data_IF_570879517151
#
_entry.id   IF_570879517151
#
_cell.length_a   1.000
_cell.length_b   1.000
_cell.length_c   1.000
_cell.angle_alpha   90.00
_cell.angle_beta   90.00
_cell.angle_gamma   90.00
#
_symmetry.space_group_name_H-M   'P 1'
#
loop_
_entity.id
_entity.type
_entity.pdbx_description
1 polymer ?
#
# COMPACT_ATOMS: atom_id res chain seq x y z
N UNK A 1 8.36 -27.47 18.08
CA UNK A 1 8.75 -26.10 17.77
C UNK A 1 7.81 -25.19 18.16
N UNK A 2 7.77 -24.00 18.68
CA UNK A 2 7.01 -22.87 19.14
C UNK A 2 6.06 -22.52 17.60
N UNK A 3 4.95 -22.39 17.15
CA UNK A 3 4.86 -21.89 16.18
C UNK A 3 4.70 -20.71 16.25
N UNK A 4 5.07 -19.86 14.83
CA UNK A 4 5.40 -18.25 15.01
C UNK A 4 4.27 -17.62 14.76
N UNK A 5 4.05 -16.34 15.26
CA UNK A 5 2.70 -15.75 14.98
C UNK A 5 2.53 -15.16 13.69
N UNK A 6 1.36 -14.90 13.11
CA UNK A 6 1.32 -14.74 11.44
C UNK A 6 1.03 -13.17 12.16
N UNK A 7 2.20 -12.33 10.91
CA UNK A 7 1.97 -10.97 11.43
C UNK A 7 1.33 -10.38 10.14
N UNK A 8 0.34 -9.36 10.21
CA UNK A 8 0.30 -8.82 8.86
C UNK A 8 0.67 -7.07 9.30
N UNK A 9 1.71 -6.80 8.37
CA UNK A 9 2.70 -5.59 8.33
C UNK A 9 1.98 -4.68 7.41
N UNK A 10 1.79 -3.03 7.96
CA UNK A 10 0.80 -2.13 7.33
C UNK A 10 1.87 -0.99 7.15
N UNK A 11 2.22 -0.57 5.99
CA UNK A 11 2.94 0.41 5.70
C UNK A 11 2.55 1.31 4.72
N UNK A 12 2.99 2.47 4.55
CA UNK A 12 2.49 3.54 3.48
C UNK A 12 3.58 3.04 2.06
N UNK A 13 4.82 2.46 2.17
CA UNK A 13 6.06 3.14 2.07
C UNK A 13 6.64 0.90 1.64
N UNK A 14 6.95 1.03 0.22
CA UNK A 14 7.83 -0.50 0.30
C UNK A 14 9.09 -0.03 -0.32
N UNK A 15 10.45 0.13 0.28
CA UNK A 15 11.30 -0.16 -1.04
C UNK A 15 11.89 -1.42 -1.48
N UNK A 16 11.23 -2.02 -2.19
CA UNK A 16 11.53 -3.47 -2.73
C UNK A 16 12.64 -3.30 -3.98
N UNK A 17 12.98 -2.79 -4.53
CA UNK A 17 13.78 -2.36 -5.74
C UNK A 17 13.69 -1.01 -6.17
N UNK A 18 14.60 -0.35 -6.52
CA UNK A 18 15.19 1.07 -6.84
C UNK A 18 14.37 2.27 -7.91
N UNK A 19 13.94 0.90 -8.89
CA UNK A 19 12.54 1.04 -10.20
C UNK A 19 11.21 1.16 -9.71
N UNK A 20 11.00 0.25 -8.65
CA UNK A 20 9.51 0.49 -8.08
C UNK A 20 9.58 1.25 -7.23
N UNK A 21 9.06 2.69 -7.87
CA UNK A 21 8.63 3.86 -6.97
C UNK A 21 7.53 3.60 -5.74
N UNK A 22 7.81 2.70 -4.95
CA UNK A 22 6.49 3.08 -3.90
C UNK A 22 7.07 3.15 -2.92
N UNK A 23 7.99 4.27 -2.64
CA UNK A 23 8.62 4.67 -1.29
C UNK A 23 8.88 5.93 -1.62
N UNK A 24 8.91 6.79 -0.87
CA UNK A 24 10.10 8.00 -0.95
C UNK A 24 11.82 8.25 0.32
N UNK A 25 11.19 7.28 0.94
CA UNK A 25 12.58 7.53 2.39
C UNK A 25 12.96 6.60 3.13
N UNK A 26 13.35 6.90 4.59
CA UNK A 26 13.87 5.55 5.53
C UNK A 26 12.89 4.65 5.68
N UNK A 27 11.25 4.98 5.28
CA UNK A 27 10.39 4.03 6.21
C UNK A 27 10.44 2.69 5.15
N UNK A 28 10.11 3.47 4.23
CA UNK A 28 10.38 2.34 2.52
C UNK A 28 11.41 1.73 3.08
N UNK A 29 12.62 1.69 3.00
CA UNK A 29 13.44 1.24 2.86
C UNK A 29 13.74 0.16 4.20
N UNK A 30 13.54 0.60 5.27
CA UNK A 30 13.11 -0.32 6.45
C UNK A 30 12.02 -1.64 6.10
N UNK A 31 10.71 -0.85 5.53
CA UNK A 31 9.65 -1.92 5.06
C UNK A 31 9.82 -2.62 4.14
N UNK A 32 10.86 -2.29 3.20
CA UNK A 32 11.58 -3.75 1.99
C UNK A 32 12.20 -4.24 2.74
N UNK A 33 13.54 -4.02 3.32
CA UNK A 33 14.51 -4.72 4.21
C UNK A 33 13.43 -5.57 4.82
N UNK A 34 12.64 -5.95 5.64
CA UNK A 34 11.66 -6.33 6.92
C UNK A 34 10.86 -7.64 6.02
N UNK A 35 10.32 -6.81 4.29
CA UNK A 35 9.71 -8.10 4.01
C UNK A 35 10.41 -9.12 3.14
N UNK A 36 11.74 -8.28 3.10
CA UNK A 36 12.45 -9.74 1.58
C UNK A 36 13.38 -10.69 2.97
N UNK A 37 13.79 -9.73 4.11
CA UNK A 37 14.33 -10.72 4.94
C UNK A 37 13.59 -12.05 5.59
N UNK A 38 11.64 -11.33 5.41
CA UNK A 38 10.71 -12.23 6.45
C UNK A 38 10.72 -13.22 4.97
N UNK A 39 10.72 -13.20 3.88
CA UNK A 39 10.63 -13.91 2.82
C UNK A 39 11.64 -15.02 2.75
N UNK A 40 12.89 -14.24 2.29
CA UNK A 40 14.22 -15.42 2.84
C UNK A 40 14.17 -16.26 3.72
N UNK A 41 13.40 -15.93 5.28
CA UNK A 41 13.60 -16.99 6.03
C UNK A 41 12.22 -17.85 6.28
N UNK A 42 11.01 -17.43 5.51
CA UNK A 42 10.33 -17.52 5.41
C UNK A 42 9.47 -18.03 6.82
N UNK A 43 9.32 -16.37 7.07
CA UNK A 43 8.64 -15.70 8.18
C UNK A 43 6.79 -15.96 7.62
N UNK A 44 5.89 -16.20 8.53
CA UNK A 44 4.59 -15.91 8.06
C UNK A 44 4.10 -14.47 8.57
N UNK A 45 4.77 -13.64 7.69
CA UNK A 45 4.52 -12.47 7.46
C UNK A 45 4.00 -11.81 6.29
N UNK A 46 2.86 -10.86 6.20
CA UNK A 46 2.03 -10.58 5.13
C UNK A 46 2.20 -9.06 5.21
N UNK A 47 2.50 -7.97 3.63
CA UNK A 47 2.88 -7.02 3.62
C UNK A 47 1.51 -6.33 3.50
N UNK A 48 0.49 -5.44 3.85
CA UNK A 48 -0.47 -4.51 2.87
C UNK A 48 0.00 -2.68 3.10
N UNK A 49 -0.15 -2.65 1.58
CA UNK A 49 0.74 -1.40 1.15
C UNK A 49 -0.42 -0.63 -0.07
N UNK A 50 -0.39 0.65 -0.55
CA UNK A 50 -0.75 1.20 -1.70
C UNK A 50 0.35 1.20 -2.74
N UNK A 51 -0.40 0.40 -3.66
CA UNK A 51 0.01 0.67 -5.54
C UNK A 51 0.12 2.19 -5.50
N UNK A 52 1.29 2.63 -5.97
CA UNK A 52 1.30 4.19 -5.92
C UNK A 52 1.19 4.25 -7.95
N UNK A 53 0.15 5.21 -8.49
CA UNK A 53 0.26 5.15 -9.64
C UNK A 53 1.54 6.07 -10.32
N UNK A 54 1.94 6.93 -9.49
CA UNK A 54 3.03 7.66 -9.35
C UNK A 54 4.50 7.95 -8.52
N UNK A 55 4.01 7.09 -7.01
CA UNK A 55 5.04 7.16 -6.17
C UNK A 55 5.33 8.50 -6.06
N UNK A 56 6.34 8.71 -5.22
CA UNK A 56 6.89 10.07 -4.93
C UNK A 56 7.87 10.77 -6.10
N UNK A 57 7.44 12.10 -6.37
CA UNK A 57 8.45 12.91 -7.52
C UNK A 57 9.90 12.95 -7.47
N UNK A 58 10.00 12.46 -8.57
CA UNK A 58 11.48 12.60 -9.54
C UNK A 58 11.98 13.83 -9.29
N UNK A 59 13.23 14.36 -8.56
CA UNK A 59 13.98 15.12 -9.42
C UNK A 59 14.87 15.12 -10.65
N UNK A 60 14.65 15.50 -11.56
CA UNK A 60 15.50 15.77 -13.04
C UNK A 60 15.78 17.06 -13.16
N UNK A 61 17.11 16.97 -14.42
CA UNK A 61 17.69 18.46 -14.41
C UNK A 61 17.38 18.75 -15.73
N UNK A 62 16.85 19.45 -15.89
CA UNK A 62 16.99 20.05 -17.19
C UNK A 62 17.97 20.59 -18.09
N UNK A 63 18.10 19.70 -19.12
CA UNK A 63 19.38 19.76 -19.79
C UNK A 63 19.84 20.94 -20.69
N UNK A 64 18.88 22.22 -20.81
CA UNK A 64 18.90 22.88 -21.84
C UNK A 64 19.55 24.06 -20.80
N UNK A 65 18.97 24.14 -19.09
CA UNK A 65 19.10 25.42 -18.51
C UNK A 65 19.80 24.77 -17.21
N UNK A 66 19.99 23.37 -17.13
CA UNK A 66 20.81 22.69 -15.78
C UNK A 66 19.62 22.95 -14.40
N UNK A 67 18.66 23.14 -14.73
CA UNK A 67 17.56 23.14 -13.42
C UNK A 67 16.83 22.29 -13.08
N UNK A 68 16.93 21.79 -11.55
CA UNK A 68 16.31 21.02 -11.31
C UNK A 68 14.63 20.76 -11.42
N UNK A 69 13.90 20.35 -11.94
CA UNK A 69 12.24 20.09 -11.99
C UNK A 69 11.81 19.00 -11.13
N UNK A 70 10.76 19.07 -11.03
CA UNK A 70 10.17 17.75 -10.55
C UNK A 70 9.33 17.11 -11.23
N UNK A 71 9.60 15.72 -11.85
CA UNK A 71 8.58 14.88 -12.61
C UNK A 71 7.61 13.60 -11.67
N UNK A 72 6.49 13.83 -12.00
CA UNK A 72 5.85 12.86 -11.69
C UNK A 72 5.25 11.91 -12.99
N UNK A 73 5.68 10.78 -13.21
CA UNK A 73 5.13 9.91 -14.07
C UNK A 73 4.44 9.03 -13.26
N UNK A 74 3.62 7.76 -14.33
CA UNK A 74 2.72 7.27 -13.97
C UNK A 74 3.38 5.90 -14.26
N UNK A 75 3.28 4.95 -13.23
CA UNK A 75 4.02 3.78 -13.62
C UNK A 75 3.09 2.28 -13.67
N UNK A 76 3.44 1.60 -14.14
CA UNK A 76 2.44 0.32 -14.06
C UNK A 76 3.81 -1.10 -14.55
N UNK A 77 3.47 -2.21 -13.35
CA UNK A 77 4.40 -2.92 -13.06
C UNK A 77 3.66 -4.21 -13.39
N UNK A 78 4.26 -5.03 -14.55
CA UNK A 78 3.47 -5.97 -15.39
C UNK A 78 3.62 -7.30 -14.65
N UNK A 79 4.46 -7.29 -13.34
CA UNK A 79 4.73 -8.27 -12.42
C UNK A 79 3.69 -8.47 -11.45
N UNK A 80 2.73 -7.73 -11.27
CA UNK A 80 1.46 -6.94 -9.96
C UNK A 80 0.45 -8.43 -10.68
N UNK A 81 0.24 -9.36 -10.05
CA UNK A 81 -0.39 -9.97 -9.87
C UNK A 81 -2.33 -10.06 -9.41
N UNK A 82 -3.10 -9.73 -10.39
CA UNK A 82 -4.40 -9.41 -9.95
C UNK A 82 -4.83 -10.58 -9.35
N UNK A 83 -5.40 -10.17 -7.97
CA UNK A 83 -5.90 -11.25 -6.62
C UNK A 83 -7.41 -11.54 -7.75
N UNK A 84 -8.09 -10.78 -8.34
CA UNK A 84 -9.22 -10.74 -8.37
C UNK A 84 -10.52 -10.55 -7.25
N UNK A 85 -9.44 -9.80 -5.95
CA UNK A 85 -10.35 -9.55 -5.07
C UNK A 85 -10.24 -7.61 -5.13
N UNK A 86 -11.70 -7.33 -4.76
CA UNK A 86 -11.60 -5.53 -4.89
C UNK A 86 -12.63 -5.88 -3.62
N UNK A 87 -12.06 -4.89 -2.58
CA UNK A 87 -12.88 -4.51 -1.27
C UNK A 87 -13.51 -3.02 -1.27
N UNK A 88 -14.50 -2.57 -0.46
CA UNK A 88 -14.70 -1.02 -0.68
C UNK A 88 -14.48 -0.63 0.66
N UNK A 89 -14.37 0.63 0.51
CA UNK A 89 -13.92 2.18 1.63
C UNK A 89 -15.15 2.97 1.44
N UNK A 90 -15.55 3.19 2.61
CA UNK A 90 -16.28 4.68 2.75
C UNK A 90 -15.72 5.47 3.10
N UNK A 91 -15.60 6.28 2.10
CA UNK A 91 -14.97 8.17 2.22
C UNK A 91 -15.66 8.86 1.80
N UNK A 92 -15.76 10.13 2.46
CA UNK A 92 -16.94 11.12 2.25
C UNK A 92 -18.49 11.02 1.58
N UNK A 93 -18.95 9.81 2.19
CA UNK A 93 -19.90 9.35 2.06
C UNK A 93 -20.00 8.52 0.76
N UNK A 94 -19.06 8.19 0.25
CA UNK A 94 -18.91 7.54 -1.05
C UNK A 94 -18.11 6.28 -1.38
N UNK A 95 -19.15 5.11 -1.56
CA UNK A 95 -18.12 3.52 -1.57
C UNK A 95 -17.02 3.37 -3.00
N UNK A 96 -15.79 3.75 -2.31
CA UNK A 96 -14.23 3.87 -3.16
C UNK A 96 -14.15 2.25 -2.92
N UNK A 97 -14.29 1.87 -4.27
CA UNK A 97 -13.70 0.51 -4.59
C UNK A 97 -12.05 0.44 -4.82
N UNK A 98 -11.44 -0.65 -4.22
CA UNK A 98 -10.35 -0.74 -3.77
C UNK A 98 -9.54 -2.33 -3.93
N UNK A 99 -9.24 -2.45 -5.85
CA UNK A 99 -8.72 -3.50 -6.10
C UNK A 99 -7.45 -3.97 -5.06
N UNK A 100 -6.88 -5.00 -4.79
CA UNK A 100 -6.09 -5.92 -4.24
C UNK A 100 -5.38 -6.35 -5.40
N UNK A 101 -3.74 -6.11 -5.42
CA UNK A 101 -2.83 -6.43 -6.49
C UNK A 101 -1.81 -7.38 -5.42
N UNK A 102 -1.37 -8.32 -5.96
CA UNK A 102 0.03 -9.48 -5.25
C UNK A 102 1.10 -8.82 -5.89
N UNK A 103 2.02 -8.32 -4.82
CA UNK A 103 3.56 -8.33 -5.59
C UNK A 103 3.92 -9.35 -5.37
N UNK A 104 4.84 -9.71 -6.80
CA UNK A 104 5.38 -11.18 -6.90
C UNK A 104 6.55 -10.69 -7.65
N UNK A 105 7.71 -10.00 -7.41
CA UNK A 105 8.65 -10.16 -7.76
C UNK A 105 10.12 -9.91 -6.70
N UNK A 106 11.48 -9.91 -7.34
CA UNK A 106 12.38 -9.14 -6.50
C UNK A 106 12.92 -10.04 -5.33
N UNK A 107 12.20 -11.13 -4.87
CA UNK A 107 12.44 -12.08 -3.52
C UNK A 107 11.04 -11.98 -3.13
N UNK A 108 10.20 -11.03 -3.06
CA UNK A 108 9.27 -10.73 -2.77
C UNK A 108 7.77 -11.23 -3.22
N UNK A 109 7.15 -12.08 -2.36
CA UNK A 109 5.92 -12.75 -3.16
C UNK A 109 4.68 -12.08 -1.71
N UNK A 110 5.16 -12.09 -0.71
CA UNK A 110 3.65 -12.10 0.52
C UNK A 110 2.97 -10.47 0.94
N UNK A 111 3.77 -9.92 -0.62
CA UNK A 111 3.14 -8.04 -0.03
C UNK A 111 1.89 -7.91 -1.18
N UNK A 112 0.93 -7.35 -0.12
CA UNK A 112 0.01 -6.80 -1.21
C UNK A 112 -0.50 -5.88 -1.37
N UNK A 113 -0.78 -4.93 -2.16
CA UNK A 113 -1.10 -3.78 -2.98
C UNK A 113 -2.65 -3.15 -3.16
N UNK A 114 -2.59 -2.18 -2.42
CA UNK A 114 -4.41 -1.64 -3.06
C UNK A 114 -4.00 -0.59 -3.50
N UNK A 115 -4.97 -0.35 -4.52
CA UNK A 115 -5.25 0.33 -5.98
C UNK A 115 -7.16 0.96 -5.84
N UNK A 116 -7.14 1.99 -5.91
CA UNK A 116 -8.68 2.80 -6.08
C UNK A 116 -8.41 3.03 -7.37
N UNK A 117 -7.62 2.90 -8.74
CA UNK A 117 -7.40 3.21 -9.77
C UNK A 117 -8.02 2.09 -10.95
N UNK A 118 -9.31 1.99 -10.37
CA UNK A 118 -10.03 1.18 -10.64
C UNK A 118 -11.64 1.48 -11.41
N UNK A 119 -12.38 0.76 -12.77
CA UNK A 119 -13.55 1.02 -12.90
C UNK A 119 -14.76 0.47 -12.10
N UNK A 120 -15.64 1.98 -12.07
CA UNK A 120 -16.45 2.36 -11.44
C UNK A 120 -16.26 3.02 -10.40
N UNK A 121 -14.89 3.94 -10.27
CA UNK A 121 -14.90 4.75 -8.96
C UNK A 121 -14.96 6.03 -9.98
N UNK A 122 -15.04 7.13 -9.54
CA UNK A 122 -15.03 8.65 -10.16
C UNK A 122 -13.39 8.82 -10.33
N UNK A 123 -13.72 10.05 -10.78
CA UNK A 123 -11.89 11.02 -10.91
C UNK A 123 -10.97 10.86 -9.72
N UNK A 124 -11.72 11.69 -8.85
CA UNK A 124 -11.24 11.98 -7.37
C UNK A 124 -10.77 10.56 -6.66
N UNK A 125 -11.72 10.06 -6.69
CA UNK A 125 -11.74 8.25 -6.10
C UNK A 125 -10.64 7.38 -6.58
N UNK A 126 -10.22 6.81 -7.97
CA UNK A 126 -9.26 7.28 -9.00
C UNK A 126 -8.16 7.37 -8.41
N UNK A 127 -8.20 8.72 -7.75
CA UNK A 127 -6.88 9.42 -7.41
C UNK A 127 -6.51 9.31 -5.90
N UNK A 128 -7.04 8.49 -5.09
CA UNK A 128 -6.16 8.43 -3.90
C UNK A 128 -4.70 7.89 -3.96
N UNK A 129 -5.01 6.86 -4.86
CA UNK A 129 -3.94 6.33 -5.02
C UNK A 129 -2.66 6.42 -5.80
N UNK A 130 -3.15 8.08 -6.22
CA UNK A 130 -2.62 8.23 -7.06
C UNK A 130 -0.51 8.65 -7.25
N UNK A 131 -0.76 9.53 -5.93
CA UNK A 131 0.47 9.75 -5.54
C UNK A 131 0.87 9.88 -4.47
N UNK A 132 2.07 9.40 -4.04
CA UNK A 132 2.43 9.10 -2.51
C UNK A 132 3.05 10.28 -1.85
N UNK A 133 2.54 10.79 -0.70
CA UNK A 133 2.47 12.03 0.17
C UNK A 133 2.03 12.91 -0.79
N UNK A 134 0.98 12.66 -2.00
CA UNK A 134 0.50 14.17 -2.60
C UNK A 134 -0.11 14.46 -1.56
N UNK A 135 -0.72 15.91 -1.91
CA UNK A 135 -1.45 16.96 -1.34
C UNK A 135 -1.56 16.51 0.47
N UNK A 136 -1.75 17.89 1.22
CA UNK A 136 -2.31 17.66 2.66
C UNK A 136 -3.18 17.69 2.85
N UNK A 137 -3.91 16.81 3.62
CA UNK A 137 -5.64 17.64 4.30
C UNK A 137 -6.26 15.75 4.22
N UNK A 138 -7.51 16.27 3.54
CA UNK A 138 -8.47 15.29 3.27
C UNK A 138 -8.01 14.01 2.86
N UNK A 139 -6.75 14.39 1.38
CA UNK A 139 -6.50 13.45 0.18
C UNK A 139 -5.75 12.26 1.43
N UNK A 140 -4.56 12.70 2.06
CA UNK A 140 -3.94 11.93 2.91
C UNK A 140 -4.48 10.98 3.95
N UNK A 141 -5.80 11.51 4.84
CA UNK A 141 -6.75 11.28 5.68
C UNK A 141 -7.57 9.57 4.62
N UNK A 142 -7.55 10.27 3.27
CA UNK A 142 -8.52 9.35 2.45
C UNK A 142 -7.20 8.05 2.47
N UNK A 143 -6.38 8.16 2.07
CA UNK A 143 -4.60 7.24 1.78
C UNK A 143 -5.00 6.54 2.78
N UNK A 144 -5.08 7.16 4.43
CA UNK A 144 -4.71 6.55 5.32
C UNK A 144 -6.06 5.37 5.91
N UNK A 145 -7.01 5.98 5.18
CA UNK A 145 -8.04 5.02 5.26
C UNK A 145 -8.32 3.74 4.34
N UNK A 146 -8.05 4.05 2.98
CA UNK A 146 -7.50 2.78 2.38
C UNK A 146 -6.49 1.96 2.41
N UNK A 147 -5.43 2.43 3.17
CA UNK A 147 -4.51 1.58 3.65
C UNK A 147 -5.16 0.72 4.83
N UNK A 148 -5.29 1.05 5.86
CA UNK A 148 -6.45 0.72 7.09
C UNK A 148 -7.09 0.03 6.96
N UNK A 149 -8.37 0.67 6.87
CA UNK A 149 -9.56 -0.15 6.30
C UNK A 149 -9.65 -1.02 5.02
N UNK A 150 -9.27 -0.85 4.19
CA UNK A 150 -9.06 -1.30 3.02
C UNK A 150 -8.46 -2.70 3.15
N UNK A 151 -6.86 -2.49 3.39
CA UNK A 151 -5.92 -3.41 4.21
C UNK A 151 -6.93 -4.79 4.86
N UNK A 152 -7.47 -4.21 5.84
CA UNK A 152 -7.39 -5.31 6.81
C UNK A 152 -9.17 -6.38 6.06
N UNK A 153 -10.14 -5.49 5.20
CA UNK A 153 -10.83 -5.67 4.20
C UNK A 153 -10.37 -6.89 3.62
N UNK A 154 -8.96 -6.17 2.65
CA UNK A 154 -8.33 -7.37 1.92
C UNK A 154 -7.72 -8.69 2.48
N UNK A 155 -7.08 -8.50 4.21
CA UNK A 155 -6.69 -9.36 4.97
C UNK A 155 -7.92 -10.43 4.52
N UNK A 156 -8.91 -10.03 5.10
CA UNK A 156 -10.57 -10.65 5.11
C UNK A 156 -10.61 -11.89 4.04
N UNK A 157 -10.73 -10.53 2.96
CA UNK A 157 -10.95 -11.85 1.33
C UNK A 157 -9.96 -12.42 0.91
N UNK A 158 -8.50 -12.18 1.32
CA UNK A 158 -7.04 -13.15 1.40
C UNK A 158 -7.66 -14.09 1.87
N UNK A 159 -8.47 -14.39 3.18
CA UNK A 159 -8.61 -15.75 3.63
C UNK A 159 -7.13 -15.86 4.88
N UNK A 160 -6.99 -14.43 5.20
CA UNK A 160 -5.86 -14.09 5.89
C UNK A 160 -5.94 -13.64 7.26
N UNK A 161 -5.46 -14.29 7.97
CA UNK A 161 -6.18 -14.17 9.89
C UNK A 161 -4.90 -13.64 10.58
N UNK A 162 -4.03 -12.59 10.87
CA UNK A 162 -2.97 -12.43 11.36
C UNK A 162 -3.25 -12.79 12.55
N UNK A 163 -2.10 -12.94 13.93
CA UNK A 163 -1.89 -13.26 14.84
C UNK A 163 -2.02 -11.70 15.69
N UNK A 164 -1.13 -10.80 14.44
CA UNK A 164 -0.46 -9.98 14.72
C UNK A 164 -0.64 -8.97 14.01
N UNK A 165 -1.18 -7.36 14.33
CA UNK A 165 -1.16 -6.16 13.41
C UNK A 165 0.43 -5.46 13.33
N UNK A 166 0.27 -5.43 12.96
CA UNK A 166 1.77 -4.63 13.11
C UNK A 166 2.18 -2.89 12.22
N UNK A 167 1.77 -1.96 12.58
CA UNK A 167 1.70 -0.42 12.13
C UNK A 167 2.78 0.06 11.93
N UNK A 168 3.11 0.18 10.51
CA UNK A 168 4.42 1.45 10.44
C UNK A 168 3.47 2.46 10.80
N UNK A 169 4.70 3.25 11.62
CA UNK A 169 3.75 4.95 12.05
C UNK A 169 2.52 4.79 12.02
N UNK A 170 1.67 6.51 11.98
CA UNK A 170 0.18 6.67 12.55
C UNK A 170 -0.75 6.17 11.00
N UNK A 171 -0.15 5.72 10.20
CA UNK A 171 -0.55 5.78 8.72
C UNK A 171 -1.70 4.45 8.53
N UNK A 172 -1.36 3.71 9.81
CA UNK A 172 -2.36 2.32 9.48
C UNK A 172 -3.14 2.71 10.79
N UNK A 173 -3.56 3.45 11.38
CA UNK A 173 -4.60 3.81 12.26
C UNK A 173 -5.66 3.64 12.03
N UNK A 174 -6.21 3.70 10.67
CA UNK A 174 -7.39 3.24 10.39
C UNK A 174 -7.82 1.79 10.32
N UNK A 175 -7.12 1.14 10.39
CA UNK A 175 -7.12 -0.46 10.72
C UNK A 175 -7.27 -0.81 12.26
N UNK A 176 -7.17 -0.11 12.88
CA UNK A 176 -7.55 -0.13 14.37
C UNK A 176 -8.81 -0.20 14.72
N UNK A 177 -9.63 0.77 14.23
CA UNK A 177 -11.00 1.28 14.07
C UNK A 177 -12.04 -0.02 13.19
N UNK A 178 -10.93 -0.58 12.65
CA UNK A 178 -12.02 -1.43 11.36
C UNK A 178 -12.17 -2.44 12.11
N UNK A 179 -10.86 -2.96 13.09
CA UNK A 179 -10.70 -4.23 13.67
C UNK A 179 -11.80 -4.12 15.44
N UNK A 180 -11.87 -2.56 15.40
CA UNK A 180 -12.89 -2.61 16.87
C UNK A 180 -14.31 -2.75 16.21
N UNK A 181 -14.67 -2.01 14.74
CA UNK A 181 -16.07 -2.59 14.13
C UNK A 181 -16.21 -3.87 13.90
N UNK A 182 -15.11 -4.77 13.56
CA UNK A 182 -15.58 -5.83 13.23
C UNK A 182 -15.92 -6.68 14.56
N UNK A 183 -15.13 -6.49 15.88
CA UNK A 183 -15.53 -6.79 17.11
C UNK A 183 -17.03 -6.54 17.69
N UNK A 184 -17.47 -5.36 17.04
CA UNK A 184 -19.09 -4.49 17.84
C UNK A 184 -20.30 -5.37 16.76
N UNK A 185 -19.75 -5.79 15.17
CA UNK A 185 -20.66 -6.32 14.88
C UNK A 185 -21.22 -7.51 14.82
#
# INVERSE_FOLDING_TARGET
MRKLPKVAYFCMEYAIESNVKLYAGGLGILAGDYMKEACDNGYPVIGIGIKWKQGYGEQLIDKENCRPYDAYVNRYYDFLKDTGITVTVRINQRDVKVKVWQYDAHGVNNLYLLDTDVDGNDGDARWITGQLYGWFGEERVAQEMVLGIGGVRALRALGFEPDVYHFNEGHALFAGFELIREKMA
#
